data_IF_086149412080
#
_entry.id   IF_086149412080
#
_cell.length_a   1.000
_cell.length_b   1.000
_cell.length_c   1.000
_cell.angle_alpha   90.00
_cell.angle_beta   90.00
_cell.angle_gamma   90.00
#
_symmetry.space_group_name_H-M   'P 1'
#
loop_
_entity.id
_entity.type
_entity.pdbx_description
1 polymer ?
#
# COMPACT_ATOMS: atom_id res chain seq x y z
N UNK A 1 -15.42 -12.57 13.41
CA UNK A 1 -14.60 -13.16 14.07
C UNK A 1 -13.48 -12.19 13.25
N UNK A 2 -13.16 -11.14 12.92
CA UNK A 2 -12.46 -10.28 12.50
C UNK A 2 -10.35 -11.01 12.80
N UNK A 3 -10.22 -11.83 13.96
CA UNK A 3 -8.91 -12.02 14.15
C UNK A 3 -8.11 -12.34 13.25
N UNK A 4 -8.74 -12.99 12.34
CA UNK A 4 -7.14 -13.13 11.10
C UNK A 4 -6.51 -11.89 10.03
N UNK A 5 -7.76 -10.85 10.22
CA UNK A 5 -7.54 -9.83 9.30
C UNK A 5 -6.52 -9.04 9.99
N UNK A 6 -6.89 -8.54 11.58
CA UNK A 6 -6.18 -8.04 12.63
C UNK A 6 -4.89 -8.50 12.78
N UNK A 7 -4.41 -9.69 12.80
CA UNK A 7 -3.28 -10.59 13.07
C UNK A 7 -2.36 -10.25 12.01
N UNK A 8 -3.09 -10.52 10.39
CA UNK A 8 -2.40 -10.10 9.08
C UNK A 8 -1.97 -8.72 9.38
N UNK A 9 -2.95 -7.82 9.19
CA UNK A 9 -2.47 -6.64 9.10
C UNK A 9 -1.19 -6.25 10.55
N UNK A 10 -1.59 -6.61 11.72
CA UNK A 10 -0.23 -6.31 12.53
C UNK A 10 1.29 -6.85 12.15
N UNK A 11 0.69 -7.81 11.83
CA UNK A 11 2.32 -8.68 10.79
C UNK A 11 2.77 -7.81 9.46
N UNK A 12 1.76 -7.47 8.86
CA UNK A 12 2.62 -6.11 7.90
C UNK A 12 2.54 -5.70 8.42
N UNK A 13 2.20 -4.77 9.64
CA UNK A 13 3.17 -3.59 9.73
C UNK A 13 3.83 -4.14 10.37
N UNK A 14 4.63 -4.92 11.34
CA UNK A 14 5.42 -5.00 12.07
C UNK A 14 6.88 -5.63 10.67
N UNK A 15 6.03 -6.08 9.49
CA UNK A 15 7.47 -6.65 8.92
C UNK A 15 7.58 -5.22 8.31
N UNK A 16 6.93 -4.24 7.57
CA UNK A 16 7.31 -2.96 7.41
C UNK A 16 8.44 -2.34 8.28
N UNK A 17 7.66 -2.42 9.18
CA UNK A 17 9.10 -1.60 10.54
C UNK A 17 10.23 -2.18 10.34
N UNK A 18 9.98 -3.50 10.08
CA UNK A 18 11.41 -4.38 10.41
C UNK A 18 12.16 -4.24 9.26
N UNK A 19 11.76 -3.71 8.61
CA UNK A 19 12.09 -4.03 6.51
C UNK A 19 12.17 -5.01 5.83
N UNK A 20 11.75 -6.16 6.28
CA UNK A 20 10.84 -7.11 5.80
C UNK A 20 9.57 -6.64 4.58
N UNK A 21 9.88 -6.07 3.78
CA UNK A 21 8.39 -5.87 2.51
C UNK A 21 8.62 -6.99 1.81
N UNK A 22 9.38 -8.08 1.39
CA UNK A 22 8.75 -8.92 0.87
C UNK A 22 7.95 -10.08 1.46
N UNK A 23 8.33 -10.18 3.06
CA UNK A 23 7.57 -10.85 3.87
C UNK A 23 5.88 -10.37 3.94
N UNK A 24 6.00 -8.86 4.17
CA UNK A 24 4.89 -7.98 4.07
C UNK A 24 3.90 -8.23 3.40
N UNK A 25 4.17 -8.24 1.49
CA UNK A 25 3.52 -8.45 0.33
C UNK A 25 3.12 -9.82 -0.06
N UNK A 26 4.30 -10.73 0.77
CA UNK A 26 3.49 -12.16 1.15
C UNK A 26 2.59 -12.60 1.85
N UNK A 27 2.60 -11.95 2.79
CA UNK A 27 1.18 -11.62 3.90
C UNK A 27 0.22 -11.09 3.09
N UNK A 28 0.21 -9.95 2.34
CA UNK A 28 -0.82 -9.06 1.82
C UNK A 28 -1.78 -9.85 0.48
N UNK A 29 -0.46 -10.54 -0.16
CA UNK A 29 -0.90 -11.52 -1.11
C UNK A 29 -1.79 -12.61 -0.62
N UNK A 30 -1.58 -13.18 0.12
CA UNK A 30 -2.03 -14.46 1.16
C UNK A 30 -3.60 -13.92 1.76
N UNK A 31 -3.93 -12.70 1.66
CA UNK A 31 -4.75 -12.64 2.12
C UNK A 31 -6.17 -12.04 0.98
N UNK A 32 -5.85 -12.11 -0.34
CA UNK A 32 -6.68 -12.37 -1.35
C UNK A 32 -6.64 -13.76 -1.84
N UNK A 33 -5.99 -14.74 -1.43
CA UNK A 33 -5.94 -16.08 -1.79
C UNK A 33 -6.62 -16.86 -0.52
N UNK A 34 -7.12 -15.88 0.62
CA UNK A 34 -7.47 -16.76 1.80
C UNK A 34 -9.10 -15.94 1.45
N UNK A 35 -9.60 -14.98 0.93
CA UNK A 35 -10.74 -14.69 0.49
C UNK A 35 -11.05 -13.66 1.58
N UNK A 36 -10.03 -13.46 2.19
CA UNK A 36 -9.97 -12.55 3.31
C UNK A 36 -10.06 -10.85 3.23
N UNK A 37 -11.22 -10.45 4.11
CA UNK A 37 -11.58 -8.87 3.22
C UNK A 37 -10.58 -7.56 3.49
N UNK A 38 -10.05 -7.19 2.39
CA UNK A 38 -8.41 -6.34 2.47
C UNK A 38 -9.38 -5.12 2.78
N UNK A 39 -8.87 -4.85 3.94
CA UNK A 39 -9.70 -3.18 4.22
C UNK A 39 -8.30 -1.93 3.73
N UNK A 40 -8.86 -0.45 3.82
CA UNK A 40 -8.05 0.50 3.93
C UNK A 40 -6.46 -0.02 5.27
N UNK A 41 -6.92 -0.17 6.14
CA UNK A 41 -5.82 -0.65 6.89
C UNK A 41 -4.68 -1.55 6.38
N UNK A 42 -4.71 -2.40 6.23
CA UNK A 42 -4.26 -3.35 5.57
C UNK A 42 -3.22 -2.98 4.10
N UNK A 43 -4.21 -2.01 3.15
CA UNK A 43 -3.55 -1.48 1.83
C UNK A 43 -2.49 -0.13 3.09
N UNK A 44 -2.79 0.09 3.56
CA UNK A 44 -1.73 1.57 4.47
C UNK A 44 -0.70 0.75 5.32
N UNK A 45 -0.65 -0.08 5.67
CA UNK A 45 0.73 -0.92 5.71
C UNK A 45 1.24 -1.50 5.23
N UNK A 46 1.04 -2.31 4.02
CA UNK A 46 1.37 -2.32 2.38
C UNK A 46 2.18 -0.91 1.83
N UNK A 47 1.66 -0.42 2.01
CA UNK A 47 2.10 1.09 1.29
C UNK A 47 3.28 1.55 1.91
N UNK A 48 3.43 1.65 3.56
CA UNK A 48 4.54 2.23 3.91
C UNK A 48 5.42 1.04 3.92
N UNK A 49 5.85 -0.27 4.08
CA UNK A 49 6.24 -1.48 3.56
C UNK A 49 7.33 -1.32 2.37
N UNK A 50 6.29 -0.91 1.33
CA UNK A 50 6.74 -0.51 -0.09
C UNK A 50 7.41 0.89 -0.05
N UNK A 51 7.07 1.76 0.71
CA UNK A 51 8.02 3.27 0.91
C UNK A 51 9.43 2.94 1.05
N UNK A 52 9.70 2.12 2.39
CA UNK A 52 10.96 1.91 3.09
C UNK A 52 11.80 1.38 2.09
N UNK A 53 11.15 0.24 1.27
CA UNK A 53 11.37 -0.62 0.14
C UNK A 53 12.01 0.31 -1.16
N UNK A 54 11.46 1.84 -1.46
CA UNK A 54 11.98 2.19 -2.54
C UNK A 54 10.45 1.36 -3.68
N UNK A 55 9.78 0.79 -3.33
CA UNK A 55 9.01 -0.11 -4.32
C UNK A 55 8.04 0.42 -5.21
N UNK A 56 8.35 1.46 -6.37
CA UNK A 56 7.55 2.16 -6.64
C UNK A 56 6.51 1.76 -7.65
N UNK A 57 7.00 1.08 -8.05
CA UNK A 57 5.88 0.17 -9.02
C UNK A 57 4.92 -0.90 -8.32
N UNK A 58 5.28 -1.31 -6.72
CA UNK A 58 4.15 -1.88 -6.49
C UNK A 58 3.54 -1.34 -5.99
N UNK A 59 4.07 -0.02 -5.87
CA UNK A 59 2.87 1.27 -4.83
C UNK A 59 1.85 1.95 -5.83
N UNK A 60 2.67 2.00 -6.98
CA UNK A 60 1.41 1.84 -8.08
C UNK A 60 0.47 0.83 -8.62
N UNK A 61 1.05 -0.18 -8.64
CA UNK A 61 0.25 -1.24 -8.73
C UNK A 61 -1.07 -1.19 -7.71
N UNK A 62 -0.22 -1.01 -6.39
CA UNK A 62 -1.46 -0.89 -5.15
C UNK A 62 -2.52 0.08 -5.28
N UNK A 63 -2.40 1.20 -6.05
CA UNK A 63 -3.20 2.36 -6.09
C UNK A 63 -4.58 1.70 -6.90
N UNK A 64 -3.85 1.29 -8.39
CA UNK A 64 -4.68 0.46 -9.12
C UNK A 64 -5.56 -0.62 -8.50
N UNK A 65 -4.80 -1.41 -7.76
CA UNK A 65 -5.94 -2.61 -6.72
C UNK A 65 -6.97 -2.01 -5.97
N UNK A 66 -6.47 -0.78 -5.58
CA UNK A 66 -7.67 -0.73 -4.49
C UNK A 66 -8.90 0.69 -5.22
N UNK A 67 -8.18 0.80 -6.70
CA UNK A 67 -9.71 1.28 -7.64
C UNK A 67 -10.21 0.23 -7.33
N UNK A 68 -9.56 -0.90 -8.31
CA UNK A 68 -10.94 -1.81 -8.67
C UNK A 68 -11.49 -2.79 -7.75
N UNK A 69 -10.82 -2.24 -6.06
CA UNK A 69 -11.66 -2.85 -5.04
C UNK A 69 -12.64 -2.22 -4.98
N UNK A 70 -12.96 -0.85 -5.43
CA UNK A 70 -13.86 0.14 -4.86
C UNK A 70 -13.78 0.94 -4.20
N UNK A 71 -12.33 0.88 -3.48
CA UNK A 71 -12.17 1.72 -2.05
C UNK A 71 -11.33 2.50 -2.20
N UNK A 72 -11.55 3.91 -1.85
CA UNK A 72 -10.81 4.71 -2.46
C UNK A 72 -9.18 4.78 -1.67
N UNK A 73 -8.14 5.60 -2.42
CA UNK A 73 -7.58 5.46 -1.98
C UNK A 73 -6.81 6.57 -1.04
N UNK A 74 -6.66 6.29 0.89
CA UNK A 74 -6.36 7.32 1.36
C UNK A 74 -5.01 7.78 1.12
N UNK A 75 -4.68 8.88 2.16
CA UNK A 75 -3.82 10.08 2.17
C UNK A 75 -2.56 9.08 2.65
N UNK A 76 -2.40 8.12 3.15
CA UNK A 76 -1.96 7.29 3.38
C UNK A 76 -1.23 6.65 2.31
N UNK A 77 -1.96 5.94 1.89
CA UNK A 77 -1.33 5.04 0.18
C UNK A 77 -0.38 5.87 -0.95
N UNK A 78 -1.39 6.88 -1.02
CA UNK A 78 -1.32 8.07 -1.82
C UNK A 78 0.56 8.40 -1.50
N UNK A 79 0.34 9.27 -0.02
CA UNK A 79 1.64 9.36 0.27
C UNK A 79 2.72 8.74 0.32
N UNK A 80 2.82 7.74 0.81
CA UNK A 80 3.49 6.38 0.63
C UNK A 80 4.12 6.02 -0.70
N UNK A 81 3.05 5.66 -2.12
CA UNK A 81 3.35 6.03 -3.14
C UNK A 81 4.12 7.56 -3.92
N UNK A 82 3.93 8.43 -3.32
CA UNK A 82 4.48 9.63 -3.58
C UNK A 82 6.17 9.09 -2.95
N UNK A 83 6.38 9.07 -2.06
CA UNK A 83 7.51 8.66 -1.04
C UNK A 83 8.04 7.89 -2.02
N UNK A 84 8.32 6.63 -2.16
CA UNK A 84 8.64 4.95 -2.72
C UNK A 84 8.51 5.88 -4.13
N UNK A 85 7.97 6.67 -4.57
CA UNK A 85 8.23 7.46 -6.41
C UNK A 85 9.86 8.05 -6.33
N UNK A 86 9.76 9.29 -5.31
CA UNK A 86 10.76 10.07 -4.67
C UNK A 86 12.06 9.58 -4.39
N UNK A 87 11.95 8.32 -3.95
CA UNK A 87 13.31 7.82 -3.40
C UNK A 87 13.32 6.65 -4.35
N UNK A 88 12.57 6.54 -5.41
CA UNK A 88 12.96 5.54 -6.55
C UNK A 88 13.39 6.53 -7.84
N UNK A 89 13.65 7.75 -7.89
CA UNK A 89 14.03 9.04 -8.66
C UNK A 89 12.74 8.96 -9.99
N UNK A 90 11.61 8.38 -9.63
CA UNK A 90 10.82 8.50 -10.71
C UNK A 90 10.13 9.37 -10.33
N UNK A 91 10.38 10.62 -10.28
CA UNK A 91 9.85 11.74 -9.77
C UNK A 91 7.98 12.30 -10.53
N UNK A 92 7.90 11.86 -11.65
CA UNK A 92 7.05 12.44 -12.58
C UNK A 92 5.60 11.57 -12.72
N UNK A 93 6.00 10.48 -11.88
CA UNK A 93 4.89 9.48 -11.62
C UNK A 93 4.23 9.76 -10.43
N UNK A 94 5.29 9.88 -9.44
CA UNK A 94 5.24 11.16 -8.31
C UNK A 94 3.79 12.39 -7.95
N UNK A 95 4.64 12.90 -9.33
CA UNK A 95 3.27 14.07 -9.80
C UNK A 95 2.27 13.71 -10.23
N UNK A 96 2.15 12.49 -10.81
CA UNK A 96 0.73 11.57 -11.51
C UNK A 96 0.14 11.30 -10.35
N UNK A 97 0.35 11.07 -9.51
CA UNK A 97 -0.27 10.55 -8.39
C UNK A 97 -0.56 11.78 -7.09
N UNK A 98 -0.06 12.52 -7.09
CA UNK A 98 -0.18 13.63 -6.88
C UNK A 98 -1.57 14.47 -7.19
N UNK A 99 -1.52 14.83 -8.71
CA UNK A 99 -2.34 15.44 -9.72
C UNK A 99 -3.63 15.06 -9.37
N UNK A 100 -3.56 13.38 -8.80
CA UNK A 100 -4.89 12.67 -9.02
C UNK A 100 -5.44 12.70 -7.49
N UNK A 101 -4.34 12.91 -6.42
CA UNK A 101 -5.12 13.14 -4.92
C UNK A 101 -5.79 14.63 -5.11
N UNK A 102 -4.90 16.08 -5.75
CA UNK A 102 -5.67 16.81 -5.88
C UNK A 102 -7.20 17.02 -6.31
N UNK A 103 -7.34 15.99 -7.38
CA UNK A 103 -8.83 16.40 -8.22
C UNK A 103 -9.67 15.47 -7.27
N UNK A 104 -8.92 14.56 -6.55
CA UNK A 104 -9.99 13.90 -5.75
C UNK A 104 -10.26 14.14 -4.56
N UNK A 105 -10.05 15.36 -4.18
CA UNK A 105 -9.82 16.11 -2.65
C UNK A 105 -9.56 15.07 -1.44
N UNK A 106 -8.71 14.53 -1.90
CA UNK A 106 -8.40 13.73 -0.53
C UNK A 106 -7.69 14.27 0.64
#
# INVERSE_FOLDING_TARGET
>A
VQINTIAINAAIDCCAKAAQWEAALALFASMSSRQLEVSCVTFGAAATAMEEASLWLEAIDLLVLMDDASLPADRVVCSAAISACARGGIWKEALLVLRDMEENDL
#
